data_IF_439923754852
#
_entry.id   IF_439923754852
#
_cell.length_a   1.000
_cell.length_b   1.000
_cell.length_c   1.000
_cell.angle_alpha   90.00
_cell.angle_beta   90.00
_cell.angle_gamma   90.00
#
_symmetry.space_group_name_H-M   'P 1'
#
loop_
_entity.id
_entity.type
_entity.pdbx_description
1 polymer ?
#
# COMPACT_ATOMS: atom_id res chain seq x y z
N UNK A 1 10.35 -12.89 2.09
CA UNK A 1 10.09 -11.93 3.04
C UNK A 1 9.71 -10.74 1.91
N UNK A 2 8.55 -10.38 2.75
CA UNK A 2 7.15 -9.03 1.75
C UNK A 2 7.35 -7.88 2.90
N UNK A 3 7.88 -6.70 2.82
CA UNK A 3 7.60 -5.67 3.75
C UNK A 3 6.32 -5.14 3.35
N UNK A 4 4.93 -5.05 4.60
CA UNK A 4 3.89 -4.69 4.14
C UNK A 4 3.79 -3.42 5.31
N UNK A 5 2.95 -2.44 5.05
CA UNK A 5 2.63 -1.50 5.44
C UNK A 5 0.77 -1.02 5.69
N UNK A 6 0.50 -1.31 7.10
CA UNK A 6 -0.75 -1.44 7.31
C UNK A 6 -0.71 -0.15 8.37
N UNK A 7 -1.76 0.43 7.96
CA UNK A 7 -2.46 1.54 9.33
C UNK A 7 -2.49 1.17 10.69
N UNK A 8 -3.05 0.20 11.04
CA UNK A 8 -3.10 -0.24 12.39
C UNK A 8 -1.82 -0.88 12.93
N UNK A 9 -1.28 -1.13 12.59
CA UNK A 9 0.49 -2.05 12.77
C UNK A 9 1.69 -1.06 11.72
N UNK A 10 1.29 -0.13 11.74
CA UNK A 10 2.78 0.69 10.81
C UNK A 10 3.62 -0.52 10.00
N UNK A 11 4.43 -0.16 9.71
CA UNK A 11 5.41 -1.66 8.50
C UNK A 11 6.12 -2.60 9.27
N UNK A 12 5.85 -4.06 8.87
CA UNK A 12 5.90 -5.19 9.15
C UNK A 12 6.50 -6.22 8.11
N UNK A 13 7.47 -7.32 8.81
CA UNK A 13 7.93 -8.31 8.07
C UNK A 13 7.06 -9.20 7.74
N UNK A 14 5.96 -9.73 6.58
CA UNK A 14 5.07 -10.52 6.08
C UNK A 14 6.50 -11.79 5.63
N UNK A 15 6.00 -12.96 6.53
CA UNK A 15 6.65 -14.26 5.83
C UNK A 15 5.82 -15.14 5.23
N UNK A 16 6.03 -15.00 3.99
CA UNK A 16 5.23 -15.43 2.72
C UNK A 16 5.90 -17.40 2.13
N UNK A 17 4.74 -17.83 2.42
CA UNK A 17 5.57 -19.06 1.49
C UNK A 17 5.34 -19.17 0.31
N UNK A 18 6.42 -19.61 -0.47
CA UNK A 18 5.88 -20.01 -2.02
C UNK A 18 6.00 -21.30 -2.28
N UNK A 19 5.12 -21.90 -3.08
CA UNK A 19 5.24 -22.95 -3.86
C UNK A 19 6.23 -23.39 -5.04
N UNK A 20 6.94 -24.41 -5.26
CA UNK A 20 7.55 -24.82 -6.03
C UNK A 20 7.35 -24.63 -7.46
N UNK A 21 6.32 -24.50 -7.78
CA UNK A 21 6.14 -24.07 -9.37
C UNK A 21 5.59 -22.31 -9.86
N UNK A 22 5.24 -21.95 -8.22
CA UNK A 22 4.59 -20.73 -8.40
C UNK A 22 3.05 -20.17 -8.72
N UNK A 23 2.92 -21.11 -8.35
CA UNK A 23 1.20 -21.40 -9.13
C UNK A 23 0.26 -21.05 -8.01
N UNK A 24 0.61 -20.59 -6.29
CA UNK A 24 0.25 -20.24 -5.65
C UNK A 24 -0.01 -18.87 -5.63
N UNK A 25 -1.49 -18.70 -5.29
CA UNK A 25 -1.94 -17.09 -5.70
C UNK A 25 -2.91 -17.20 -3.89
N UNK A 26 -2.02 -16.17 -3.58
CA UNK A 26 -2.72 -15.43 -2.18
C UNK A 26 -3.68 -14.42 -1.86
N UNK A 27 -4.63 -15.62 -1.12
CA UNK A 27 -6.46 -14.83 -1.05
C UNK A 27 -6.41 -13.20 -0.51
N UNK A 28 -5.43 -13.67 0.67
CA UNK A 28 -5.58 -12.60 1.64
C UNK A 28 -4.91 -11.23 1.53
N UNK A 29 -3.42 -11.27 1.11
CA UNK A 29 -2.63 -10.43 0.43
C UNK A 29 -1.86 -10.75 -0.78
N UNK A 30 -2.96 -10.07 -2.06
CA UNK A 30 -2.01 -10.09 -3.00
C UNK A 30 -0.58 -10.15 -3.72
N UNK A 31 -0.21 -10.92 -4.76
CA UNK A 31 1.16 -11.20 -5.19
C UNK A 31 1.66 -9.54 -5.15
N UNK A 32 2.58 -8.67 -4.71
CA UNK A 32 3.17 -8.02 -4.84
C UNK A 32 2.55 -6.68 -4.29
N UNK A 33 1.45 -6.42 -3.50
CA UNK A 33 0.59 -5.85 -2.91
C UNK A 33 0.66 -5.28 -2.04
N UNK A 34 1.75 -3.88 -1.64
CA UNK A 34 2.76 -3.95 0.16
C UNK A 34 2.17 -3.34 0.96
N UNK A 35 0.81 -2.17 0.34
CA UNK A 35 -0.53 -1.75 1.35
C UNK A 35 -1.13 -2.48 1.41
N UNK A 36 -2.24 -2.48 2.70
CA UNK A 36 -3.66 -2.75 3.14
C UNK A 36 -4.96 -2.42 3.06
N UNK A 37 -4.62 -1.08 2.78
CA UNK A 37 -5.24 0.13 2.43
C UNK A 37 -6.01 0.09 1.65
N UNK A 38 -7.09 -0.81 1.07
CA UNK A 38 -8.31 -0.20 -0.23
C UNK A 38 -8.23 1.41 -0.49
N UNK A 39 -8.89 1.67 0.49
CA UNK A 39 -9.81 3.60 0.64
C UNK A 39 -8.58 4.23 0.36
N UNK A 40 -7.08 4.09 0.63
CA UNK A 40 -5.97 4.93 0.34
C UNK A 40 -5.90 5.36 -1.36
N UNK A 41 -5.99 3.79 -2.13
CA UNK A 41 -5.91 4.12 -4.04
C UNK A 41 -7.19 5.30 -4.55
N UNK A 42 -8.05 4.82 -3.83
CA UNK A 42 -9.11 5.78 -3.91
C UNK A 42 -9.35 6.90 -3.81
N UNK A 43 -8.62 7.60 -2.63
CA UNK A 43 -8.34 9.09 -2.43
C UNK A 43 -7.61 9.34 -2.85
N UNK A 44 -5.90 8.60 -3.36
CA UNK A 44 -5.34 9.46 -4.03
C UNK A 44 -5.68 9.45 -5.49
N UNK A 45 -6.21 8.25 -6.51
CA UNK A 45 -6.58 8.83 -7.55
C UNK A 45 -8.21 9.96 -7.44
N UNK A 46 -8.96 10.18 -6.81
CA UNK A 46 -9.49 11.18 -6.27
C UNK A 46 -8.70 12.55 -6.34
N UNK A 47 -8.07 12.92 -5.90
CA UNK A 47 -7.07 13.80 -5.80
C UNK A 47 -6.09 14.41 -6.95
N UNK A 48 -6.03 13.22 -7.72
CA UNK A 48 -5.36 13.43 -8.65
C UNK A 48 -6.10 13.97 -10.35
N UNK A 49 -7.32 13.37 -9.55
CA UNK A 49 -8.55 13.92 -10.76
C UNK A 49 -8.88 15.18 -10.57
N UNK A 50 -8.73 15.58 -9.23
CA UNK A 50 -9.17 16.97 -8.72
C UNK A 50 -8.15 17.71 -9.29
N UNK A 51 -6.73 17.74 -9.58
CA UNK A 51 -5.63 18.13 -9.95
C UNK A 51 -4.56 18.37 -8.89
N UNK A 52 -4.97 18.00 -7.68
CA UNK A 52 -3.73 18.11 -6.50
C UNK A 52 -2.32 17.50 -7.20
N UNK A 53 -1.37 18.54 -6.89
CA UNK A 53 -0.03 18.26 -7.35
C UNK A 53 0.21 16.23 -6.62
N UNK A 54 1.55 15.96 -7.25
CA UNK A 54 2.26 14.55 -6.30
C UNK A 54 2.40 14.77 -5.15
N UNK A 55 3.62 15.70 -4.80
CA UNK A 55 3.60 16.25 -3.65
C UNK A 55 2.85 16.53 -2.27
N UNK A 56 2.01 17.41 -2.68
CA UNK A 56 0.32 17.57 -1.51
C UNK A 56 -0.04 16.56 -1.41
N UNK A 57 -0.33 15.83 -2.36
CA UNK A 57 -1.15 14.33 -2.31
C UNK A 57 -0.13 13.22 -1.38
N UNK A 58 1.23 13.19 -1.62
CA UNK A 58 1.79 12.46 -0.76
C UNK A 58 2.03 13.17 1.30
N UNK A 59 2.06 14.35 0.95
CA UNK A 59 1.65 15.20 2.58
C UNK A 59 0.38 14.75 2.57
N UNK A 60 -0.46 14.99 2.09
CA UNK A 60 -2.00 14.63 2.59
C UNK A 60 -2.21 12.98 3.01
N UNK A 61 -1.02 12.11 2.62
CA UNK A 61 -1.16 10.70 2.68
C UNK A 61 -0.11 10.30 4.24
N UNK A 62 0.98 11.28 3.92
CA UNK A 62 1.22 11.09 5.39
C UNK A 62 0.88 11.75 6.19
N UNK A 63 0.15 12.86 6.56
CA UNK A 63 -0.71 13.41 7.61
C UNK A 63 -2.16 12.52 8.56
N UNK A 64 -2.38 12.38 7.25
CA UNK A 64 -3.79 11.01 7.24
C UNK A 64 -3.35 9.54 7.97
N UNK A 65 -2.67 8.90 6.96
CA UNK A 65 -2.07 7.71 7.27
C UNK A 65 -1.15 7.36 8.13
N UNK A 66 0.13 8.73 8.40
CA UNK A 66 1.30 8.54 9.27
C UNK A 66 2.59 7.22 8.12
N UNK A 67 1.83 7.57 6.58
CA UNK A 67 2.62 6.68 5.72
C UNK A 67 3.29 7.87 4.75
N UNK A 68 4.45 7.34 4.63
CA UNK A 68 5.23 7.47 3.60
C UNK A 68 5.68 7.01 2.30
N UNK A 69 5.33 7.75 1.07
CA UNK A 69 4.80 7.38 -0.33
C UNK A 69 6.09 8.45 -0.98
N UNK A 70 6.54 7.68 -2.11
CA UNK A 70 7.23 8.80 -3.30
C UNK A 70 6.53 9.25 -4.00
N UNK A 71 6.71 10.87 -4.01
CA UNK A 71 6.03 11.53 -5.45
C UNK A 71 5.60 10.55 -6.60
#
# INVERSE_FOLDING_TARGET
KKTVRSLSAGSFELETDRDRLGTFEPKIMPKRQLIITDELEGNILSMYAMGVSTRAMRDYVQQMYAMEISP
#
